data_IF_189630464657
#
_entry.id   IF_189630464657
#
_cell.length_a   1.000
_cell.length_b   1.000
_cell.length_c   1.000
_cell.angle_alpha   90.00
_cell.angle_beta   90.00
_cell.angle_gamma   90.00
#
_symmetry.space_group_name_H-M   'P 1'
#
loop_
_entity.id
_entity.type
_entity.pdbx_description
1 polymer ?
#
# COMPACT_ATOMS: atom_id res chain seq x y z
N UNK A 1 0.85 -0.56 -2.54
CA UNK A 1 0.56 1.41 -1.53
C UNK A 1 0.78 2.17 -2.51
N UNK A 2 2.19 2.39 -3.47
CA UNK A 2 1.93 3.94 -4.15
C UNK A 2 1.37 3.78 -5.38
N UNK A 3 1.13 2.70 -5.96
CA UNK A 3 -0.34 3.12 -7.14
C UNK A 3 -1.39 3.55 -6.77
N UNK A 4 -1.97 2.61 -5.54
CA UNK A 4 -3.15 3.27 -4.93
C UNK A 4 -3.17 4.93 -4.97
N UNK A 5 -1.67 5.54 -3.67
CA UNK A 5 -2.03 6.68 -3.29
C UNK A 5 -1.68 7.66 -5.04
N UNK A 6 -1.05 7.36 -6.03
CA UNK A 6 -0.82 8.04 -7.23
C UNK A 6 -2.27 8.02 -7.66
N UNK A 7 -3.25 7.26 -7.79
CA UNK A 7 -4.52 6.99 -8.10
C UNK A 7 -5.38 8.05 -7.83
N UNK A 8 -5.25 8.14 -6.83
CA UNK A 8 -6.07 9.22 -5.39
C UNK A 8 -5.45 10.75 -5.80
N UNK A 9 -4.51 10.76 -5.54
CA UNK A 9 -3.59 12.17 -6.28
C UNK A 9 -3.90 12.94 -7.33
N UNK A 10 -3.89 11.88 -8.54
CA UNK A 10 -4.03 11.92 -9.64
C UNK A 10 -5.52 12.84 -9.49
N UNK A 11 -6.43 11.79 -9.43
CA UNK A 11 -7.56 12.34 -9.16
C UNK A 11 -7.92 13.70 -8.37
N UNK A 12 -7.53 13.49 -7.05
CA UNK A 12 -7.31 15.25 -6.14
C UNK A 12 -6.27 16.28 -7.23
N UNK A 13 -5.30 16.06 -7.49
CA UNK A 13 -4.97 16.92 -8.62
C UNK A 13 -5.90 17.81 -9.34
N UNK A 14 -6.69 16.78 -10.07
CA UNK A 14 -7.61 17.91 -11.54
C UNK A 14 -8.87 18.42 -10.60
N UNK A 15 -8.90 18.01 -9.00
CA UNK A 15 -9.91 18.87 -8.97
C UNK A 15 -9.58 19.96 -8.04
N UNK A 16 -7.82 19.89 -7.51
CA UNK A 16 -7.44 20.80 -6.32
C UNK A 16 -6.90 22.21 -7.39
N UNK A 17 -6.73 21.87 -9.15
CA UNK A 17 -6.28 22.85 -9.73
C UNK A 17 -7.76 23.12 -9.90
N UNK A 18 -8.72 23.13 -10.21
CA UNK A 18 -9.58 24.06 -10.22
C UNK A 18 -10.35 24.58 -9.23
N UNK A 19 -10.02 24.39 -8.18
CA UNK A 19 -10.25 24.61 -6.85
C UNK A 19 -8.96 24.87 -5.59
N UNK A 20 -8.08 25.83 -5.34
CA UNK A 20 -7.02 26.04 -5.23
C UNK A 20 -7.01 25.93 -3.79
N UNK A 21 -8.10 26.70 -2.94
CA UNK A 21 -8.22 26.49 -1.69
C UNK A 21 -9.22 25.39 -0.88
N UNK A 22 -9.30 24.27 -1.91
CA UNK A 22 -9.72 23.32 -0.93
C UNK A 22 -8.83 22.40 -0.04
N UNK A 23 -8.84 22.55 1.40
CA UNK A 23 -7.91 21.65 2.17
C UNK A 23 -8.09 20.40 2.43
N UNK A 24 -9.53 19.72 3.37
CA UNK A 24 -10.10 18.25 2.94
C UNK A 24 -11.01 18.30 1.72
N UNK A 25 -10.73 17.48 1.21
CA UNK A 25 -11.76 16.79 0.27
C UNK A 25 -12.64 15.75 0.16
N UNK A 26 -13.60 15.92 0.11
CA UNK A 26 -14.95 14.86 0.44
C UNK A 26 -14.91 14.35 -1.03
N UNK A 27 -14.51 12.43 -0.97
CA UNK A 27 -14.54 12.06 -2.18
C UNK A 27 -15.33 10.40 -2.34
N UNK A 28 -16.58 10.82 -2.11
CA UNK A 28 -17.22 9.63 -1.96
C UNK A 28 -17.29 8.38 -3.18
N UNK A 29 -15.99 7.43 -2.78
CA UNK A 29 -15.26 6.37 -3.64
C UNK A 29 -15.31 5.20 -2.53
N UNK A 30 -15.95 4.02 -3.20
CA UNK A 30 -16.09 2.50 -2.71
C UNK A 30 -15.13 2.30 -3.65
N UNK A 31 -14.09 1.45 -3.07
CA UNK A 31 -13.31 0.36 -3.75
C UNK A 31 -13.68 -1.14 -3.31
N UNK A 32 -13.33 -1.98 -3.82
CA UNK A 32 -13.66 -3.13 -3.57
C UNK A 32 -12.32 -4.14 -2.70
N UNK A 33 -12.79 -4.53 -1.63
CA UNK A 33 -11.86 -4.92 -0.73
C UNK A 33 -13.26 -4.89 0.58
N UNK A 34 -11.73 -5.45 1.71
CA UNK A 34 -12.28 -5.32 2.99
C UNK A 34 -11.35 -4.90 3.76
N UNK A 35 -11.50 -4.13 4.78
CA UNK A 35 -10.81 -3.62 6.07
C UNK A 35 -10.00 -4.99 7.29
N UNK A 36 -10.25 -6.07 6.97
CA UNK A 36 -10.25 -6.99 7.80
C UNK A 36 -8.61 -8.00 6.33
N UNK A 37 -8.92 -7.68 5.02
CA UNK A 37 -7.53 -8.02 4.37
C UNK A 37 -6.63 -7.26 4.90
N UNK A 38 -5.68 -7.94 4.40
CA UNK A 38 -4.18 -7.56 4.54
C UNK A 38 -3.24 -7.44 3.27
N UNK A 39 -2.57 -6.36 3.01
CA UNK A 39 -1.38 -6.31 2.35
C UNK A 39 -0.06 -6.01 2.77
N UNK A 40 1.06 -7.03 1.83
CA UNK A 40 2.48 -7.58 2.70
C UNK A 40 3.44 -6.15 2.26
N UNK A 41 3.40 -5.49 3.25
CA UNK A 41 4.40 -3.83 2.86
C UNK A 41 5.67 -4.18 3.33
N UNK A 42 7.03 -3.99 2.33
CA UNK A 42 8.14 -4.47 2.63
C UNK A 42 9.03 -3.23 2.67
N UNK A 43 9.78 -3.06 3.91
CA UNK A 43 11.03 -1.94 3.35
C UNK A 43 12.06 -2.46 2.32
N UNK A 44 11.89 -1.98 1.39
CA UNK A 44 13.52 -2.27 0.28
C UNK A 44 14.46 -2.23 1.12
N UNK A 45 15.07 -1.24 2.13
CA UNK A 45 16.05 -1.47 3.21
C UNK A 45 16.08 -2.97 3.35
N UNK A 46 15.07 -3.48 4.40
CA UNK A 46 15.32 -4.68 4.81
C UNK A 46 15.18 -5.73 3.82
N UNK A 47 14.90 -5.61 2.11
CA UNK A 47 14.95 -6.72 1.49
C UNK A 47 16.45 -6.40 0.77
N UNK A 48 17.01 -5.51 0.65
CA UNK A 48 18.02 -5.59 0.65
C UNK A 48 19.46 -6.22 0.91
N UNK A 49 19.00 -5.43 2.59
CA UNK A 49 20.21 -6.13 3.50
C UNK A 49 19.90 -7.23 3.60
N UNK A 50 19.02 -7.89 3.88
CA UNK A 50 18.70 -9.42 3.62
C UNK A 50 18.75 -10.38 2.81
N UNK A 51 19.00 -9.87 1.92
CA UNK A 51 19.66 -10.41 0.17
C UNK A 51 21.29 -10.38 0.27
N UNK A 52 21.50 -9.48 0.61
CA UNK A 52 23.49 -9.26 0.86
C UNK A 52 23.71 -10.34 2.24
N UNK A 53 22.81 -10.23 3.09
CA UNK A 53 23.28 -10.78 4.63
C UNK A 53 23.36 -12.56 4.18
N UNK A 54 21.95 -13.16 3.39
CA UNK A 54 21.55 -14.65 2.95
C UNK A 54 22.63 -14.62 1.97
N UNK A 55 23.06 -13.70 0.66
CA UNK A 55 23.70 -14.48 -0.15
C UNK A 55 25.78 -14.50 0.34
N UNK A 56 25.79 -14.26 1.65
CA UNK A 56 27.36 -14.45 2.13
C UNK A 56 27.52 -15.92 2.76
N UNK A 57 26.00 -16.34 2.94
CA UNK A 57 25.68 -17.56 4.15
C UNK A 57 26.09 -18.50 3.09
N UNK A 58 27.54 -19.72 3.56
CA UNK A 58 27.78 -20.58 2.41
C UNK A 58 26.19 -21.83 2.20
N UNK A 59 25.91 -21.95 3.64
CA UNK A 59 24.53 -22.80 3.62
C UNK A 59 23.48 -22.26 2.55
N UNK A 60 23.19 -20.92 1.84
CA UNK A 60 22.15 -20.56 1.02
C UNK A 60 22.34 -20.91 -0.08
N UNK A 61 22.73 -21.32 -0.33
CA UNK A 61 23.01 -21.82 -1.97
C UNK A 61 22.11 -22.84 -2.44
N UNK A 62 21.44 -22.85 -3.55
CA UNK A 62 20.14 -23.45 -3.75
C UNK A 62 18.46 -23.31 -2.94
N UNK A 63 18.70 -22.66 -2.29
CA UNK A 63 17.90 -22.14 -0.92
C UNK A 63 16.74 -20.87 -1.46
N UNK A 64 15.27 -21.10 -1.38
CA UNK A 64 13.95 -20.25 -1.58
C UNK A 64 14.30 -19.44 -0.49
N UNK A 65 14.00 -18.03 -0.38
CA UNK A 65 13.96 -16.94 0.97
C UNK A 65 13.08 -16.05 0.39
N UNK A 66 11.99 -16.38 1.37
CA UNK A 66 10.85 -15.09 1.21
C UNK A 66 11.43 -13.95 2.04
N UNK A 67 11.66 -13.29 1.80
CA UNK A 67 12.26 -11.38 2.05
C UNK A 67 10.81 -10.62 2.27
N UNK A 68 9.70 -11.17 2.74
CA UNK A 68 8.12 -10.96 3.41
C UNK A 68 7.66 -10.84 5.03
N UNK A 69 7.37 -9.32 4.95
CA UNK A 69 7.13 -9.21 6.28
C UNK A 69 6.46 -10.31 6.75
N UNK A 70 6.36 -10.79 7.80
CA UNK A 70 5.97 -11.80 8.48
C UNK A 70 4.38 -11.27 9.30
N UNK A 71 4.45 -10.05 9.08
CA UNK A 71 3.09 -9.30 9.63
C UNK A 71 2.29 -8.60 8.83
N UNK A 72 1.53 -9.20 7.97
CA UNK A 72 0.89 -8.32 6.62
C UNK A 72 0.13 -7.20 7.27
N UNK A 73 0.02 -6.04 6.91
CA UNK A 73 -0.56 -4.75 7.42
C UNK A 73 -2.02 -4.53 6.87
N UNK A 74 -2.80 -4.64 7.68
CA UNK A 74 -4.63 -4.81 7.50
C UNK A 74 -4.86 -3.77 6.64
N UNK A 75 -6.00 -3.51 5.87
CA UNK A 75 -6.46 -2.80 4.58
C UNK A 75 -6.79 -0.96 6.07
N UNK A 76 -7.65 -1.60 6.62
CA UNK A 76 -8.00 -0.35 8.60
C UNK A 76 -7.00 0.03 8.70
N UNK A 77 -5.84 -0.17 8.82
CA UNK A 77 -4.60 0.39 8.95
C UNK A 77 -4.43 1.48 8.18
N UNK A 78 -3.69 1.11 6.90
CA UNK A 78 -3.04 2.23 5.76
C UNK A 78 -4.03 2.42 5.28
N UNK A 79 -5.37 2.31 4.88
CA UNK A 79 -6.22 3.40 4.52
C UNK A 79 -6.74 4.57 4.44
N UNK A 80 -7.02 4.48 6.06
CA UNK A 80 -7.14 5.90 6.76
C UNK A 80 -6.36 6.49 7.00
N UNK A 81 -4.29 6.04 7.27
CA UNK A 81 -3.43 7.00 6.60
C UNK A 81 -3.16 7.74 5.50
N UNK A 82 -2.89 6.88 4.29
CA UNK A 82 -3.21 7.52 3.36
C UNK A 82 -4.16 8.37 3.39
N UNK A 83 -5.22 8.50 3.49
CA UNK A 83 -6.61 9.30 3.36
C UNK A 83 -6.22 10.60 4.18
N UNK A 84 -5.37 10.61 5.05
CA UNK A 84 -5.24 11.83 5.86
C UNK A 84 -3.97 12.59 5.53
N UNK A 85 -3.23 11.58 4.64
CA UNK A 85 -1.86 12.12 3.99
C UNK A 85 -2.38 13.25 2.98
N UNK A 86 -3.28 12.48 2.08
CA UNK A 86 -3.90 13.18 0.86
C UNK A 86 -4.88 14.32 1.17
N UNK A 87 -5.29 14.08 2.74
CA UNK A 87 -6.34 15.38 2.62
C UNK A 87 -7.70 15.35 2.08
N UNK A 88 -7.89 13.70 1.87
CA UNK A 88 -9.02 12.87 1.33
C UNK A 88 -9.92 12.08 2.50
N UNK A 89 -11.57 12.79 2.13
CA UNK A 89 -12.58 11.57 2.93
C UNK A 89 -13.26 11.14 2.26
N UNK A 90 -14.43 9.71 2.58
CA UNK A 90 -15.34 9.57 2.18
C UNK A 90 -15.24 7.87 1.31
N UNK A 91 -13.65 7.36 0.78
CA UNK A 91 -13.40 6.36 0.75
C UNK A 91 -13.49 5.45 1.59
N UNK A 92 -14.28 4.19 0.78
CA UNK A 92 -14.64 2.91 1.27
C UNK A 92 -14.35 1.56 1.21
N UNK A 93 -14.03 0.84 1.61
CA UNK A 93 -13.47 -0.76 1.24
C UNK A 93 -15.07 -1.06 1.33
N UNK A 94 -15.31 -1.69 0.50
CA UNK A 94 -16.70 -2.61 0.14
C UNK A 94 -16.58 -3.82 -0.33
N UNK A 95 -16.88 -4.76 0.21
CA UNK A 95 -17.39 -5.96 -0.60
C UNK A 95 -18.07 -5.86 -1.43
N UNK A 96 -17.57 -7.74 -2.66
CA UNK A 96 -17.86 -7.16 -3.97
C UNK A 96 -19.68 -7.38 -3.85
N UNK A 97 -20.46 -8.01 -2.89
CA UNK A 97 -22.13 -7.94 -3.04
C UNK A 97 -22.53 -6.20 -2.80
N UNK A 98 -21.74 -5.70 -1.92
CA UNK A 98 -22.31 -4.32 -1.73
C UNK A 98 -21.59 -3.47 -2.63
N UNK A 99 -20.72 -3.63 -3.23
CA UNK A 99 -20.38 -3.09 -4.36
C UNK A 99 -21.19 -3.09 -5.91
N UNK A 100 -21.75 -4.24 -6.10
CA UNK A 100 -22.79 -4.37 -7.13
C UNK A 100 -24.18 -3.96 -6.71
N UNK A 101 -24.61 -3.49 -5.76
CA UNK A 101 -25.86 -3.15 -5.07
C UNK A 101 -26.17 -1.49 -5.88
N UNK A 102 -25.22 -1.11 -6.63
CA UNK A 102 -25.30 0.19 -7.15
C UNK A 102 -24.19 0.33 -8.26
N UNK A 103 -25.37 0.66 -9.17
CA UNK A 103 -24.19 1.28 -10.78
C UNK A 103 -22.79 1.79 -9.98
N UNK A 104 -21.79 2.09 -10.93
CA UNK A 104 -20.17 2.61 -10.69
C UNK A 104 -20.52 3.93 -11.26
N UNK A 105 -19.87 4.80 -10.79
CA UNK A 105 -19.85 6.00 -10.90
C UNK A 105 -18.99 6.67 -11.95
N UNK A 106 -18.47 7.92 -12.36
CA UNK A 106 -17.72 7.62 -13.31
C UNK A 106 -16.31 8.00 -12.77
N UNK A 107 -16.35 8.77 -11.31
CA UNK A 107 -15.03 8.68 -10.51
C UNK A 107 -14.81 7.29 -10.17
N UNK A 108 -15.54 6.29 -9.93
CA UNK A 108 -15.14 5.02 -9.78
C UNK A 108 -15.02 4.14 -10.68
N UNK A 109 -15.29 4.24 -11.74
CA UNK A 109 -14.60 3.39 -13.59
C UNK A 109 -13.63 3.83 -13.86
N UNK A 110 -13.15 5.48 -13.04
CA UNK A 110 -11.87 5.96 -13.55
C UNK A 110 -10.73 5.17 -12.83
N UNK A 111 -11.23 5.25 -11.63
CA UNK A 111 -10.26 4.50 -10.63
C UNK A 111 -10.31 3.23 -10.34
N UNK A 112 -11.14 2.62 -10.84
CA UNK A 112 -11.11 0.83 -11.10
C UNK A 112 -10.11 0.41 -12.24
N UNK A 113 -10.52 1.58 -13.25
CA UNK A 113 -9.42 1.21 -14.47
C UNK A 113 -7.61 1.36 -13.83
N UNK A 114 -7.64 2.49 -13.42
CA UNK A 114 -6.22 2.57 -12.97
C UNK A 114 -5.48 1.93 -11.87
N UNK A 115 -6.47 0.87 -11.17
CA UNK A 115 -6.08 -0.14 -10.45
C UNK A 115 -6.54 -1.29 -10.57
N UNK A 116 -6.79 -1.45 -11.91
CA UNK A 116 -6.97 -2.66 -12.39
C UNK A 116 -6.25 -4.36 -12.00
N UNK A 117 -4.53 -3.75 -12.46
CA UNK A 117 -4.18 -4.35 -12.20
C UNK A 117 -3.87 -4.78 -10.43
N UNK A 118 -4.16 -3.73 -9.62
CA UNK A 118 -3.66 -4.19 -8.30
C UNK A 118 -4.81 -4.70 -7.33
N UNK A 119 -6.23 -4.74 -8.00
CA UNK A 119 -7.66 -5.01 -7.40
C UNK A 119 -7.08 -6.59 -6.95
N UNK A 120 -6.73 -6.95 -7.37
CA UNK A 120 -6.70 -8.67 -6.54
C UNK A 120 -6.03 -8.44 -5.61
N UNK A 121 -4.41 -7.13 -5.19
CA UNK A 121 -4.20 -7.78 -3.92
C UNK A 121 -5.16 -6.94 -2.57
N UNK A 122 -6.11 -6.16 -3.21
CA UNK A 122 -7.03 -5.78 -1.90
C UNK A 122 -8.21 -6.30 -2.05
N UNK A 123 -8.29 -7.09 -3.00
CA UNK A 123 -9.58 -8.63 -2.15
C UNK A 123 -8.60 -9.74 -1.27
N UNK A 124 -6.95 -9.59 -1.02
CA UNK A 124 -6.46 -10.39 -0.17
C UNK A 124 -4.92 -11.12 -1.13
N UNK A 125 -4.37 -11.26 -0.48
CA UNK A 125 -2.73 -11.90 -1.00
C UNK A 125 -2.27 -13.10 -0.42
N UNK A 126 -1.68 -13.89 -1.18
CA UNK A 126 -0.90 -15.17 -0.41
C UNK A 126 -0.53 -14.64 0.96
N UNK A 127 -0.09 -15.65 2.09
CA UNK A 127 0.36 -15.65 3.19
C UNK A 127 1.96 -16.47 2.73
N UNK A 128 3.04 -15.53 2.79
CA UNK A 128 4.02 -15.99 2.39
C UNK A 128 4.89 -16.83 3.60
N UNK A 129 5.72 -17.76 3.62
CA UNK A 129 6.53 -18.66 4.05
C UNK A 129 7.73 -18.01 4.46
N UNK A 130 8.01 -17.11 5.84
CA UNK A 130 9.08 -16.14 5.80
C UNK A 130 10.28 -16.98 7.03
N UNK A 131 9.56 -18.22 7.51
CA UNK A 131 10.47 -18.70 8.43
C UNK A 131 12.01 -19.05 7.73
N UNK A 132 12.63 -19.69 6.49
CA UNK A 132 13.50 -20.01 5.73
C UNK A 132 14.87 -18.71 6.05
N UNK A 133 13.97 -17.41 5.78
CA UNK A 133 14.69 -15.95 5.85
C UNK A 133 14.45 -15.64 7.36
N UNK A 134 13.66 -15.70 7.70
CA UNK A 134 14.13 -14.76 9.51
C UNK A 134 14.99 -16.45 10.06
N UNK A 135 15.36 -17.37 9.95
CA UNK A 135 16.13 -18.28 10.61
C UNK A 135 17.36 -17.85 9.75
N UNK A 136 17.75 -17.77 8.43
CA UNK A 136 19.08 -17.38 8.14
C UNK A 136 19.05 -15.80 8.73
N UNK A 137 18.11 -14.85 8.53
CA UNK A 137 18.59 -13.40 9.63
C UNK A 137 19.04 -13.54 11.04
N UNK A 138 18.64 -14.37 11.84
CA UNK A 138 18.60 -14.38 13.17
C UNK A 138 19.84 -14.36 13.86
N UNK A 139 19.88 -13.38 14.77
CA UNK A 139 21.04 -12.79 15.28
C UNK A 139 21.79 -11.88 14.33
N UNK A 140 21.54 -11.32 13.17
CA UNK A 140 21.67 -9.72 12.28
C UNK A 140 21.83 -8.87 12.57
N UNK A 141 20.73 -8.69 13.33
CA UNK A 141 19.80 -7.10 13.56
C UNK A 141 19.28 -6.95 12.14
N UNK A 142 18.98 -8.03 11.51
CA UNK A 142 18.37 -7.39 9.93
C UNK A 142 16.67 -7.96 10.30
N UNK A 143 15.83 -7.03 10.56
CA UNK A 143 14.27 -7.39 10.98
C UNK A 143 13.33 -6.62 10.24
N UNK A 144 12.35 -7.20 9.76
CA UNK A 144 11.48 -6.45 9.05
C UNK A 144 10.64 -5.61 9.88
N UNK A 145 10.36 -3.89 9.78
CA UNK A 145 9.69 -2.97 10.55
C UNK A 145 8.57 -3.55 10.72
N UNK A 146 7.86 -3.23 11.74
CA UNK A 146 6.76 -3.36 11.90
C UNK A 146 5.41 -2.00 11.23
N UNK A 147 4.77 -1.94 10.00
CA UNK A 147 4.08 -1.15 9.81
C UNK A 147 2.92 -0.44 10.27
N UNK A 148 3.83 0.47 11.12
CA UNK A 148 2.26 0.74 11.64
C UNK A 148 2.34 2.60 11.30
N UNK A 149 1.03 3.10 11.95
CA UNK A 149 0.05 4.53 11.27
C UNK A 149 1.45 5.34 11.11
N UNK A 150 2.36 5.57 12.02
CA UNK A 150 3.62 6.45 11.52
C UNK A 150 4.18 6.62 10.32
N UNK A 151 5.11 4.79 9.90
CA UNK A 151 5.72 4.79 9.02
C UNK A 151 4.63 4.67 7.71
N UNK A 152 3.30 4.15 8.12
CA UNK A 152 2.73 4.36 6.52
C UNK A 152 2.67 6.17 6.43
N UNK A 153 2.38 6.88 7.22
CA UNK A 153 2.32 8.67 6.96
C UNK A 153 3.52 8.68 6.64
N UNK A 154 4.57 8.73 6.82
CA UNK A 154 6.80 9.16 6.74
C UNK A 154 6.18 8.37 5.38
N UNK A 155 5.84 7.41 4.63
CA UNK A 155 6.39 6.78 3.36
C UNK A 155 5.31 7.34 2.21
N UNK A 156 4.22 7.54 2.72
CA UNK A 156 2.86 8.07 2.20
C UNK A 156 3.17 9.81 1.79
N UNK A 157 3.83 10.22 2.86
CA UNK A 157 4.15 12.01 2.41
C UNK A 157 5.30 12.01 1.59
N UNK A 158 6.35 10.95 2.10
CA UNK A 158 7.43 11.05 0.94
C UNK A 158 7.09 10.73 -0.65
N UNK A 159 6.33 10.01 -0.91
CA UNK A 159 6.23 9.82 -1.96
C UNK A 159 4.83 10.93 -2.56
N UNK A 160 4.12 11.87 -2.01
CA UNK A 160 2.82 13.13 -2.05
C UNK A 160 3.92 14.34 -2.10
N UNK A 161 4.57 14.23 -1.69
CA UNK A 161 5.96 14.90 -1.97
C UNK A 161 6.44 14.95 -3.28
N UNK A 162 6.88 13.77 -3.57
CA UNK A 162 7.84 13.30 -4.64
C UNK A 162 6.88 13.55 -6.35
N UNK A 163 5.57 13.23 -5.48
CA UNK A 163 4.93 13.36 -6.90
C UNK A 163 4.36 15.04 -7.23
N UNK A 164 4.40 15.80 -6.30
CA UNK A 164 4.05 17.46 -6.33
C UNK A 164 5.48 18.33 -7.07
N UNK A 165 6.31 17.83 -6.46
CA UNK A 165 7.43 18.13 -7.10
C UNK A 165 8.01 17.47 -8.63
N UNK A 166 7.14 16.47 -9.14
CA UNK A 166 7.28 16.77 -10.45
C UNK A 166 6.04 16.86 -11.29
N UNK A 167 5.20 17.67 -10.85
CA UNK A 167 4.09 18.39 -11.85
C UNK A 167 4.02 19.81 -11.50
N UNK A 168 5.11 20.37 -10.22
CA UNK A 168 5.67 21.96 -10.41
C UNK A 168 6.56 22.46 -11.28
#
# INVERSE_FOLDING_TARGET
MYAFIRALWASLERLRRRIPEVGLVHLPLRVLGSEAQTLNFVPIDYVVDGMLEISRRPDSAGGTYHLANPVPTENRLWLPNICRVLRVEGIRLVGEKSFLKAPMTRLEALFQKQMEFYYQYLQGEPRFDCRRALDALKNTGIECPIMTGEVINKMAGWYVDLLNARTG
#
